data_IF_199935970271
#
_entry.id   IF_199935970271
#
_cell.length_a   1.000
_cell.length_b   1.000
_cell.length_c   1.000
_cell.angle_alpha   90.00
_cell.angle_beta   90.00
_cell.angle_gamma   90.00
#
_symmetry.space_group_name_H-M   'P 1'
#
loop_
_entity.id
_entity.type
_entity.pdbx_description
1 polymer ?
#
# COMPACT_ATOMS: atom_id res chain seq x y z
N UNK A 1 -3.24 21.51 -27.71
CA UNK A 1 -2.27 21.01 -26.70
C UNK A 1 -2.77 20.05 -26.14
N UNK A 2 -2.78 18.62 -26.50
CA UNK A 2 -3.75 17.71 -25.74
C UNK A 2 -3.33 17.74 -24.17
N UNK A 3 -3.77 18.03 -23.52
CA UNK A 3 -3.60 17.77 -21.68
C UNK A 3 -3.82 16.22 -21.36
N UNK A 4 -3.33 15.08 -22.34
CA UNK A 4 -3.62 13.93 -21.76
C UNK A 4 -2.28 13.63 -21.25
N UNK A 5 -2.27 13.72 -19.87
CA UNK A 5 -1.26 12.26 -19.24
C UNK A 5 -0.97 13.35 -17.94
N UNK A 6 -1.99 13.34 -17.17
CA UNK A 6 -2.04 13.00 -15.96
C UNK A 6 -2.14 11.57 -15.73
N UNK A 7 -1.57 10.91 -14.90
CA UNK A 7 -0.98 9.96 -14.90
C UNK A 7 -1.86 8.68 -14.44
N UNK A 8 -3.08 8.64 -16.34
CA UNK A 8 -4.21 7.86 -15.68
C UNK A 8 -3.77 6.24 -14.69
N UNK A 9 -3.75 6.85 -13.49
CA UNK A 9 -3.59 5.71 -12.19
C UNK A 9 -2.86 4.98 -12.52
N UNK A 10 -1.91 4.90 -11.54
CA UNK A 10 -1.13 3.35 -11.15
C UNK A 10 -2.54 2.63 -11.09
N UNK A 11 -3.49 2.38 -11.43
CA UNK A 11 -5.01 1.68 -11.44
C UNK A 11 -4.63 1.37 -13.19
N UNK A 12 -4.82 1.25 -14.04
CA UNK A 12 -4.10 1.02 -15.34
C UNK A 12 -2.80 0.53 -15.32
N UNK A 13 -1.63 0.81 -14.72
CA UNK A 13 -0.76 0.07 -15.01
C UNK A 13 -0.52 -1.22 -13.71
N UNK A 14 -1.41 -1.12 -13.06
CA UNK A 14 -1.35 -2.61 -12.01
C UNK A 14 -2.45 -3.52 -12.40
N UNK A 15 -3.97 -2.90 -13.13
CA UNK A 15 -4.47 -3.98 -13.99
C UNK A 15 -4.08 -4.53 -15.04
N UNK A 16 -2.66 -3.85 -15.98
CA UNK A 16 -1.55 -4.30 -16.49
C UNK A 16 -1.39 -5.53 -16.47
N UNK A 17 -0.65 -5.01 -15.31
CA UNK A 17 0.62 -6.08 -15.00
C UNK A 17 -0.12 -7.45 -14.16
N UNK A 18 -1.75 -7.51 -13.55
CA UNK A 18 -2.38 -8.32 -13.43
C UNK A 18 -2.60 -9.24 -14.84
N UNK A 19 -2.97 -8.76 -15.42
CA UNK A 19 -3.12 -8.93 -16.64
C UNK A 19 -1.93 -9.88 -17.59
N UNK A 20 -0.91 -9.21 -17.61
CA UNK A 20 0.16 -10.15 -17.58
C UNK A 20 0.41 -11.18 -16.85
N UNK A 21 0.07 -11.40 -15.50
CA UNK A 21 0.02 -12.62 -14.99
C UNK A 21 -0.68 -13.46 -14.72
N UNK A 22 -1.96 -13.21 -15.06
CA UNK A 22 -2.85 -14.00 -15.72
C UNK A 22 -2.84 -14.68 -16.51
N UNK A 23 -2.66 -14.01 -17.92
CA UNK A 23 -2.25 -14.65 -18.94
C UNK A 23 -1.38 -15.74 -19.48
N UNK A 24 0.23 -15.03 -18.49
CA UNK A 24 1.25 -16.02 -18.14
C UNK A 24 0.88 -16.92 -17.13
N UNK A 25 -0.01 -17.31 -16.22
CA UNK A 25 -0.10 -18.32 -15.89
C UNK A 25 -0.83 -19.12 -16.28
N UNK A 26 -2.25 -19.16 -17.58
CA UNK A 26 -2.57 -19.55 -17.95
C UNK A 26 -1.62 -20.44 -19.86
N UNK A 27 -0.82 -19.68 -19.62
CA UNK A 27 -0.52 -19.96 -20.71
C UNK A 27 1.04 -21.33 -20.08
N UNK A 28 1.75 -20.78 -19.16
CA UNK A 28 2.22 -22.05 -18.17
C UNK A 28 1.59 -23.14 -17.85
N UNK A 29 0.14 -23.33 -17.89
CA UNK A 29 -0.41 -24.28 -17.59
C UNK A 29 -0.38 -25.15 -18.92
N UNK A 30 0.18 -24.66 -19.68
CA UNK A 30 0.14 -25.69 -21.30
C UNK A 30 1.67 -25.98 -21.55
N UNK A 31 2.59 -25.74 -20.33
CA UNK A 31 4.02 -25.57 -20.89
C UNK A 31 4.98 -24.97 -21.04
N UNK A 32 4.33 -23.66 -20.94
CA UNK A 32 5.34 -22.28 -21.38
C UNK A 32 5.97 -21.70 -20.23
N UNK A 33 7.40 -22.39 -20.19
CA UNK A 33 8.13 -21.79 -19.12
C UNK A 33 8.32 -20.45 -19.17
N UNK A 34 8.49 -19.88 -20.24
CA UNK A 34 8.83 -17.96 -20.29
C UNK A 34 7.64 -17.42 -20.34
N UNK A 35 6.08 -17.63 -20.55
CA UNK A 35 4.94 -17.17 -19.49
C UNK A 35 4.89 -17.59 -18.13
N UNK A 36 5.53 -18.19 -17.59
CA UNK A 36 5.44 -18.04 -15.90
C UNK A 36 6.26 -17.45 -15.55
N UNK A 37 7.58 -17.57 -15.63
CA UNK A 37 8.77 -16.25 -16.05
C UNK A 37 8.18 -14.76 -15.59
N UNK A 38 7.23 -14.53 -16.83
CA UNK A 38 6.78 -13.41 -16.91
C UNK A 38 5.56 -12.90 -16.38
N UNK A 39 4.90 -14.11 -16.24
CA UNK A 39 4.03 -13.69 -14.95
C UNK A 39 4.67 -13.44 -13.42
N UNK A 40 5.63 -14.25 -13.12
CA UNK A 40 6.40 -13.83 -11.72
C UNK A 40 7.18 -12.47 -11.70
N UNK A 41 7.82 -12.11 -13.11
CA UNK A 41 8.23 -10.60 -13.13
C UNK A 41 7.28 -9.77 -13.20
N UNK A 42 6.23 -9.79 -13.66
CA UNK A 42 5.03 -8.90 -13.69
C UNK A 42 4.25 -8.96 -12.13
N UNK A 43 4.31 -9.93 -11.22
CA UNK A 43 4.13 -9.75 -9.94
C UNK A 43 5.01 -9.04 -8.90
N UNK A 44 6.30 -9.40 -9.31
CA UNK A 44 6.92 -8.73 -8.14
C UNK A 44 7.32 -7.00 -8.32
N UNK A 45 7.27 -7.02 -9.80
CA UNK A 45 6.59 -5.74 -10.30
C UNK A 45 6.02 -4.88 -9.72
N UNK A 46 4.76 -5.53 -9.55
CA UNK A 46 3.41 -5.12 -8.76
C UNK A 46 3.46 -4.66 -7.25
N UNK A 47 4.45 -6.02 -6.89
CA UNK A 47 4.44 -5.68 -4.80
C UNK A 47 5.86 -4.29 -4.75
N UNK A 48 6.62 -4.45 -5.72
CA UNK A 48 7.74 -3.48 -5.21
C UNK A 48 6.59 -1.82 -5.57
N UNK A 49 6.38 -2.21 -6.76
CA UNK A 49 5.40 -0.76 -7.26
C UNK A 49 4.27 -0.35 -6.06
N UNK A 50 3.58 -1.47 -5.33
CA UNK A 50 2.69 -1.17 -4.37
C UNK A 50 3.50 -0.93 -2.89
N UNK A 51 4.55 -1.69 -2.50
CA UNK A 51 5.35 -1.54 -1.51
C UNK A 51 5.82 0.11 -1.03
N UNK A 52 6.66 0.65 -2.60
CA UNK A 52 7.39 1.61 -2.38
C UNK A 52 6.08 2.98 -2.38
N UNK A 53 5.08 2.63 -2.84
CA UNK A 53 3.63 4.03 -3.18
C UNK A 53 3.23 4.52 -1.91
N UNK A 54 2.81 2.85 -1.24
CA UNK A 54 1.70 3.07 -0.31
C UNK A 54 2.72 2.72 1.52
N UNK A 55 3.69 2.55 1.21
CA UNK A 55 4.42 2.01 2.55
C UNK A 55 4.28 3.37 3.59
N UNK A 56 5.23 4.56 3.10
CA UNK A 56 4.76 5.72 3.79
C UNK A 56 3.24 5.91 4.14
N UNK A 57 2.21 6.15 2.95
CA UNK A 57 0.95 6.35 3.63
C UNK A 57 0.00 4.86 4.78
N UNK A 58 0.51 4.25 4.85
CA UNK A 58 0.38 3.53 6.14
C UNK A 58 1.16 3.03 6.69
N UNK A 59 2.47 3.41 7.10
CA UNK A 59 2.98 4.07 8.09
C UNK A 59 2.52 5.08 8.88
N UNK A 60 2.02 6.29 7.92
CA UNK A 60 1.11 7.06 8.61
C UNK A 60 0.09 6.98 8.84
N UNK A 61 -1.24 6.16 8.83
CA UNK A 61 -2.42 5.48 8.88
C UNK A 61 -1.96 4.73 10.83
N UNK A 62 -1.09 3.81 10.59
CA UNK A 62 -0.62 2.91 11.92
C UNK A 62 -0.26 4.00 13.42
N UNK A 63 0.15 5.00 12.97
CA UNK A 63 1.41 5.96 13.51
C UNK A 63 0.51 6.69 14.23
N UNK A 64 -0.76 6.65 13.77
CA UNK A 64 -2.23 7.36 14.67
C UNK A 64 -2.50 7.19 16.58
N UNK A 65 -2.64 8.23 17.29
CA UNK A 65 -3.23 7.74 18.45
C UNK A 65 -4.52 6.39 18.46
N UNK A 66 -4.99 6.29 17.55
CA UNK A 66 -5.92 5.43 17.67
C UNK A 66 -5.24 4.11 17.78
N UNK A 67 -4.16 4.05 16.83
CA UNK A 67 -3.39 2.44 16.60
C UNK A 67 -1.84 2.74 16.88
N UNK A 68 -1.05 3.47 17.38
CA UNK A 68 -0.01 3.18 17.66
C UNK A 68 0.32 2.21 18.96
N UNK A 69 -0.52 1.57 19.58
CA UNK A 69 -0.24 0.95 20.68
C UNK A 69 -0.47 -0.81 20.34
N UNK A 70 -0.99 -0.80 18.55
CA UNK A 70 -1.09 -2.01 18.54
C UNK A 70 0.03 -2.66 18.13
N UNK A 71 1.13 -2.07 17.73
CA UNK A 71 2.40 -2.78 18.02
C UNK A 71 3.89 -1.58 17.26
N UNK A 72 4.53 -1.87 17.07
CA UNK A 72 5.58 -0.74 16.43
C UNK A 72 5.21 -0.89 15.02
N UNK A 73 5.79 0.63 14.15
CA UNK A 73 5.20 0.90 13.32
C UNK A 73 5.40 0.13 12.12
N UNK A 74 6.95 -0.17 11.69
CA UNK A 74 7.58 -1.02 10.92
C UNK A 74 7.34 -2.49 10.82
N UNK A 75 7.23 -2.97 11.73
CA UNK A 75 6.52 -3.92 11.88
C UNK A 75 5.35 -4.37 11.41
N UNK A 76 4.51 -3.57 11.85
CA UNK A 76 2.76 -3.67 11.24
C UNK A 76 2.75 -3.50 10.05
N UNK A 77 3.66 -2.15 9.17
CA UNK A 77 3.73 -2.22 8.05
C UNK A 77 4.69 -3.45 6.99
N UNK A 78 5.49 -3.96 7.46
CA UNK A 78 6.38 -4.89 7.05
C UNK A 78 5.60 -5.98 7.15
N UNK A 79 4.61 -6.77 8.43
CA UNK A 79 3.92 -7.96 8.44
C UNK A 79 2.98 -7.36 7.74
N UNK A 80 2.19 -6.55 7.46
CA UNK A 80 1.03 -6.56 6.32
C UNK A 80 1.20 -6.42 4.81
N UNK A 81 2.82 -6.37 4.38
CA UNK A 81 3.21 -6.62 3.65
C UNK A 81 3.04 -7.68 3.19
N UNK A 82 4.20 -8.48 3.96
CA UNK A 82 4.83 -9.83 3.66
C UNK A 82 3.39 -10.67 3.82
N UNK A 83 2.54 -10.64 4.41
CA UNK A 83 0.97 -11.16 4.79
C UNK A 83 0.29 -10.99 3.61
N UNK A 84 0.26 -9.69 2.98
CA UNK A 84 -0.62 -9.48 2.05
C UNK A 84 0.06 -10.36 0.36
N UNK A 85 1.47 -9.70 0.32
CA UNK A 85 1.96 -10.07 -0.69
C UNK A 85 2.07 -11.41 -1.19
N UNK A 86 2.42 -12.16 0.09
CA UNK A 86 2.19 -14.02 0.02
C UNK A 86 0.61 -13.66 0.00
N UNK A 87 -0.69 -13.25 -0.27
CA UNK A 87 -1.27 -13.87 -0.86
C UNK A 87 -1.76 -13.32 -2.41
N UNK A 88 -1.86 -14.64 -3.60
CA UNK A 88 -1.93 -14.10 -4.83
C UNK A 88 -3.43 -13.87 -5.09
N UNK A 89 -4.60 -13.93 -4.28
CA UNK A 89 -5.85 -13.49 -4.55
C UNK A 89 -5.94 -12.63 -4.44
N UNK A 90 -5.21 -11.77 -3.43
CA UNK A 90 -5.19 -10.08 -3.24
C UNK A 90 -5.54 -8.61 -4.04
N UNK A 91 -4.84 -8.81 -4.92
CA UNK A 91 -5.47 -7.83 -6.15
C UNK A 91 -5.71 -8.20 -6.78
N UNK A 92 -6.44 -9.75 -7.42
CA UNK A 92 -7.85 -10.53 -7.88
C UNK A 92 -8.84 -9.97 -7.15
N UNK A 93 -8.67 -10.17 -5.63
CA UNK A 93 -10.04 -9.58 -5.08
C UNK A 93 -10.30 -8.09 -5.10
N UNK A 94 -9.25 -6.87 -5.02
CA UNK A 94 -8.86 -5.68 -4.96
C UNK A 94 -9.95 -5.50 -6.32
N UNK A 95 -9.45 -5.85 -7.73
CA UNK A 95 -9.42 -5.45 -9.10
C UNK A 95 -11.46 -5.93 -9.34
N UNK A 96 -12.06 -7.00 -8.85
CA UNK A 96 -13.27 -7.38 -8.42
C UNK A 96 -14.17 -6.21 -7.69
N UNK A 97 -13.17 -5.89 -6.36
CA UNK A 97 -14.20 -4.97 -6.03
C UNK A 97 -14.90 -3.77 -6.40
N UNK A 98 -14.42 -2.77 -7.10
CA UNK A 98 -14.78 -1.84 -8.07
C UNK A 98 -13.94 -0.87 -7.01
N UNK A 99 -13.10 -1.07 -5.81
CA UNK A 99 -12.56 0.19 -5.18
C UNK A 99 -11.61 0.74 -5.76
N UNK A 100 -11.29 2.22 -5.00
CA UNK A 100 -9.81 2.49 -5.35
C UNK A 100 -9.09 1.76 -4.24
N UNK A 101 -7.73 1.18 -4.74
CA UNK A 101 -6.70 0.17 -4.42
C UNK A 101 -6.16 1.49 -3.00
N UNK A 102 -6.24 2.78 -2.62
CA UNK A 102 -5.74 2.93 -1.50
C UNK A 102 -6.96 2.62 -0.64
N UNK A 103 -8.21 2.78 -1.31
CA UNK A 103 -9.18 2.23 0.25
C UNK A 103 -8.92 0.62 0.59
N UNK A 104 -9.03 0.12 -0.46
CA UNK A 104 -8.35 -1.54 -0.10
C UNK A 104 -7.33 -1.54 0.64
N UNK A 105 -6.12 -1.06 0.49
CA UNK A 105 -5.18 -1.36 1.11
C UNK A 105 -5.73 -0.42 3.01
N UNK A 106 -6.14 0.51 2.99
CA UNK A 106 -6.45 0.93 4.14
C UNK A 106 -7.21 -0.01 5.12
N UNK A 107 -8.34 -0.63 4.31
CA UNK A 107 -8.98 -1.30 4.73
C UNK A 107 -8.44 -2.96 5.57
N UNK A 108 -7.52 -3.26 4.41
CA UNK A 108 -6.78 -4.59 4.58
C UNK A 108 -5.75 -4.38 5.88
N UNK A 109 -5.46 -2.97 5.90
CA UNK A 109 -4.30 -2.94 7.15
C UNK A 109 -5.23 -2.79 8.42
N UNK A 110 -6.41 -2.08 8.25
CA UNK A 110 -7.39 -1.98 9.51
C UNK A 110 -7.53 -3.82 9.93
N UNK A 111 -7.92 -4.34 9.13
CA UNK A 111 -8.01 -5.87 9.66
C UNK A 111 -6.60 -6.50 10.05
N UNK A 112 -5.57 -6.20 9.65
CA UNK A 112 -4.15 -6.61 9.74
C UNK A 112 -4.11 -6.20 11.43
N UNK A 113 -3.89 -5.05 11.76
CA UNK A 113 -4.13 -4.22 13.03
C UNK A 113 -5.46 -5.51 13.76
N UNK A 114 -6.33 -4.88 13.43
CA UNK A 114 -7.43 -5.90 14.62
C UNK A 114 -6.67 -7.44 14.91
N UNK A 115 -6.33 -8.15 13.55
CA UNK A 115 -5.65 -9.32 13.83
C UNK A 115 -4.47 -9.36 14.73
N UNK A 116 -3.69 -8.64 14.68
CA UNK A 116 -2.32 -8.12 15.33
C UNK A 116 -3.01 -7.73 17.01
N UNK A 117 -3.65 -7.11 17.10
CA UNK A 117 -4.66 -6.90 18.40
C UNK A 117 -5.04 -8.36 19.11
N UNK A 118 -5.73 -8.86 18.67
CA UNK A 118 -6.04 -10.37 18.59
C UNK A 118 -5.23 -11.22 19.75
N UNK A 119 -4.08 -11.26 18.64
CA UNK A 119 -3.24 -12.26 19.12
C UNK A 119 -2.21 -12.23 19.78
N UNK A 120 -1.99 -10.24 20.29
CA UNK A 120 -1.57 -9.92 21.53
C UNK A 120 -2.24 -10.34 22.67
N UNK A 121 -3.29 -9.79 22.24
CA UNK A 121 -4.44 -10.61 24.12
C UNK A 121 -4.29 -11.90 24.30
N UNK A 122 -4.63 -12.70 23.66
CA UNK A 122 -4.33 -14.39 23.30
C UNK A 122 -2.90 -14.42 23.99
N UNK A 123 -1.94 -14.11 23.58
CA UNK A 123 -0.69 -14.30 24.43
C UNK A 123 -0.77 -13.40 25.68
N UNK A 124 -1.27 -12.54 26.31
CA UNK A 124 -1.54 -11.47 27.27
C UNK A 124 -2.61 -12.92 28.39
N UNK A 125 -3.15 -12.69 28.08
CA UNK A 125 -4.32 -13.98 28.51
C UNK A 125 -3.78 -15.46 28.84
N UNK A 126 -2.99 -15.95 28.26
CA UNK A 126 -1.96 -17.08 28.45
C UNK A 126 -1.13 -16.85 29.31
N UNK A 127 -0.30 -15.64 29.28
CA UNK A 127 1.04 -15.44 29.68
C UNK A 127 0.57 -14.97 31.51
N UNK A 128 -0.66 -14.04 31.73
CA UNK A 128 -1.01 -13.61 32.96
C UNK A 128 -2.35 -14.07 33.92
N UNK A 129 -3.03 -14.97 33.19
CA UNK A 129 -4.11 -15.53 33.45
C UNK A 129 -5.61 -14.14 34.09
N UNK A 130 -5.19 -13.04 33.69
CA UNK A 130 -5.58 -11.76 33.99
C UNK A 130 -6.84 -11.32 32.92
N UNK A 131 -7.87 -11.05 32.51
CA UNK A 131 -8.48 -10.40 31.89
C UNK A 131 -8.70 -9.12 31.73
N UNK A 132 -7.64 -8.43 31.10
CA UNK A 132 -7.24 -6.96 31.05
C UNK A 132 -8.28 -6.31 29.94
N UNK A 133 -9.19 -6.10 30.17
CA UNK A 133 -10.60 -5.36 29.72
C UNK A 133 -9.99 -3.97 29.42
N UNK A 134 -9.66 -3.94 27.91
CA UNK A 134 -9.25 -2.47 27.53
C UNK A 134 -9.79 -1.36 27.79
N UNK A 135 -8.96 -0.61 28.63
CA UNK A 135 -9.38 0.96 28.54
C UNK A 135 -8.92 1.57 26.78
N UNK A 136 -10.45 2.15 26.25
CA UNK A 136 -10.52 2.88 24.99
C UNK A 136 -9.96 4.46 25.51
N UNK A 137 -8.89 4.82 24.68
CA UNK A 137 -8.25 5.51 25.10
C UNK A 137 -9.32 6.53 24.20
N UNK A 138 -9.34 7.77 25.39
CA UNK A 138 -10.06 8.80 24.51
C UNK A 138 -9.36 9.56 23.70
N UNK A 139 -9.57 9.38 22.19
CA UNK A 139 -9.00 9.90 21.14
C UNK A 139 -9.49 11.27 21.01
N UNK A 140 -8.55 12.46 20.68
CA UNK A 140 -8.77 14.00 21.34
C UNK A 140 -9.88 14.30 19.78
N UNK A 141 -10.80 14.98 20.46
CA UNK A 141 -11.87 15.35 19.45
C UNK A 141 -11.40 15.92 17.49
N UNK A 142 -10.57 16.46 17.96
CA UNK A 142 -9.78 17.32 16.64
C UNK A 142 -8.76 16.39 16.04
N UNK A 143 -8.33 14.61 16.03
CA UNK A 143 -7.77 13.93 15.31
C UNK A 143 -8.10 13.40 14.05
N UNK A 144 -7.94 13.70 12.95
CA UNK A 144 -7.97 13.35 11.72
C UNK A 144 -8.25 11.71 11.41
N UNK A 145 -7.69 10.87 12.35
CA UNK A 145 -8.19 9.72 12.11
C UNK A 145 -7.47 9.03 11.42
N UNK A 146 -6.90 7.68 11.17
CA UNK A 146 -6.02 7.19 10.78
C UNK A 146 -5.79 7.09 8.49
N UNK A 147 -7.58 7.19 8.29
CA UNK A 147 -7.86 7.69 7.21
C UNK A 147 -7.23 8.66 6.52
N UNK A 148 -7.97 10.15 7.46
CA UNK A 148 -6.79 11.18 6.88
C UNK A 148 -5.50 11.18 7.10
N UNK A 149 -4.35 10.70 7.99
CA UNK A 149 -3.57 10.36 8.02
C UNK A 149 -2.56 9.78 6.35
N UNK A 150 -3.59 8.73 6.66
CA UNK A 150 -2.90 8.02 5.07
C UNK A 150 -3.02 9.13 3.90
N UNK A 151 -4.66 9.45 3.65
CA UNK A 151 -5.08 10.74 2.84
C UNK A 151 -3.96 12.01 2.33
N UNK A 152 -3.39 12.39 3.41
CA UNK A 152 -2.55 13.27 3.73
C UNK A 152 -1.35 13.00 3.17
N UNK A 153 -0.42 11.32 3.68
CA UNK A 153 0.90 11.16 3.53
C UNK A 153 1.19 10.83 1.80
N UNK A 154 -0.44 10.07 1.69
CA UNK A 154 0.01 9.58 -0.05
C UNK A 154 -0.84 10.80 -0.82
N UNK A 155 -0.99 12.32 -0.35
CA UNK A 155 -1.42 12.81 -1.48
C UNK A 155 0.25 13.62 -1.61
N UNK A 156 0.70 13.84 -0.30
CA UNK A 156 2.35 14.34 -0.17
C UNK A 156 3.25 13.69 -1.02
N UNK A 157 3.39 12.32 -1.07
CA UNK A 157 3.63 11.53 -1.84
C UNK A 157 3.45 11.20 -3.32
N UNK A 158 2.29 11.95 -3.38
CA UNK A 158 2.00 11.84 -5.09
C UNK A 158 2.66 13.56 -5.41
N UNK A 159 2.50 14.25 -4.95
CA UNK A 159 2.88 15.51 -5.04
C UNK A 159 4.80 15.97 -4.95
N UNK A 160 5.12 15.09 -4.06
CA UNK A 160 6.46 15.34 -4.60
C UNK A 160 7.21 13.92 -5.63
N UNK A 161 6.50 13.03 -6.12
CA UNK A 161 6.69 12.29 -7.38
C UNK A 161 6.34 13.47 -8.63
N UNK A 162 5.02 13.92 -8.53
CA UNK A 162 4.98 15.12 -9.70
C UNK A 162 5.99 15.90 -9.74
N UNK A 163 6.35 16.31 -8.49
CA UNK A 163 7.25 17.50 -8.28
C UNK A 163 8.40 17.17 -9.26
N UNK A 164 9.49 15.63 -8.42
CA UNK A 164 10.75 15.47 -9.29
C UNK A 164 9.69 14.86 -11.03
N UNK A 165 9.06 14.84 -11.01
CA UNK A 165 9.09 14.66 -12.52
C UNK A 165 9.01 15.49 -13.75
N UNK A 166 8.43 17.01 -12.67
CA UNK A 166 8.81 18.30 -13.60
C UNK A 166 10.00 18.78 -13.74
N UNK A 167 10.44 18.20 -12.66
CA UNK A 167 11.97 18.34 -12.49
C UNK A 167 13.12 18.15 -13.37
N UNK A 168 12.97 16.93 -13.49
CA UNK A 168 13.83 15.84 -14.45
C UNK A 168 13.51 16.49 -16.02
N UNK A 169 11.84 16.43 -15.88
CA UNK A 169 11.79 16.85 -17.73
C UNK A 169 12.29 18.35 -18.10
N UNK A 170 12.54 19.36 -16.64
CA UNK A 170 13.00 20.41 -17.27
C UNK A 170 14.25 19.89 -17.27
N UNK A 171 15.55 19.42 -16.33
CA UNK A 171 16.70 18.97 -16.40
C UNK A 171 16.76 18.42 -18.17
N UNK A 172 16.52 17.88 -18.74
CA UNK A 172 16.05 17.25 -19.64
C UNK A 172 16.08 17.89 -20.94
N UNK A 173 15.42 19.26 -20.90
CA UNK A 173 15.42 20.29 -21.68
C UNK A 173 16.34 20.97 -21.48
N UNK A 174 16.93 21.65 -20.80
CA UNK A 174 18.27 22.69 -20.34
C UNK A 174 17.62 23.23 -19.83
N UNK A 175 16.22 23.73 -18.71
CA UNK A 175 16.29 24.42 -18.55
C UNK A 175 15.70 24.42 -16.89
N UNK A 176 16.40 23.31 -16.53
CA UNK A 176 16.55 23.44 -14.70
C UNK A 176 17.44 24.07 -14.10
N UNK A 177 17.79 25.17 -14.51
CA UNK A 177 19.43 26.00 -13.75
C UNK A 177 17.85 27.50 -13.63
N UNK A 178 16.92 27.71 -13.83
CA UNK A 178 15.99 28.92 -13.71
C UNK A 178 15.94 29.18 -12.67
N UNK A 179 15.48 28.22 -11.54
CA UNK A 179 15.10 28.46 -10.30
C UNK A 179 15.91 28.76 -9.09
N UNK A 180 17.19 29.00 -9.35
CA UNK A 180 17.90 29.26 -8.25
C UNK A 180 18.46 31.11 -8.27
N UNK A 181 17.57 32.00 -8.11
CA UNK A 181 17.40 33.35 -7.32
C UNK A 181 16.39 33.41 -5.96
#
# INVERSE_FOLDING_TARGET
>A
VPVDHFPSTHATWIDAQLTIADEGDRAASTGDAGAARRAEAARDALRRHVMERYAPALAAYVSTPQLRQVGDRDELVSGFFARTMSDPSFFTRWRTSGKPLRRWLMNAMAFHCRGVMRDSRREDARTSGVDTSVIADSVPADDPGPAAAFDRAWALALANEAYRHVQAELASQGRGDDDAV
#
